data_IF_281873290749
#
_entry.id   IF_281873290749
#
_cell.length_a   1.000
_cell.length_b   1.000
_cell.length_c   1.000
_cell.angle_alpha   90.00
_cell.angle_beta   90.00
_cell.angle_gamma   90.00
#
_symmetry.space_group_name_H-M   'P 1'
#
loop_
_entity.id
_entity.type
_entity.pdbx_description
1 polymer ?
#
# COMPACT_ATOMS: atom_id res chain seq x y z
N UNK A 1 2.85 -1.07 17.69
CA UNK A 1 3.39 -1.42 16.14
C UNK A 1 3.56 -0.53 15.53
N UNK A 2 4.67 -0.25 14.81
CA UNK A 2 4.71 1.16 13.89
C UNK A 2 5.55 0.37 12.76
N UNK A 3 4.97 -0.09 11.53
CA UNK A 3 4.70 -0.78 10.15
C UNK A 3 5.02 0.21 8.87
N UNK A 4 5.89 -0.06 8.68
CA UNK A 4 6.30 0.12 7.15
C UNK A 4 5.72 -0.78 6.12
N UNK A 5 4.96 -0.97 5.53
CA UNK A 5 4.78 -1.86 4.20
C UNK A 5 5.80 -1.01 2.94
N UNK A 6 6.15 -2.03 2.54
CA UNK A 6 7.41 -0.83 1.11
C UNK A 6 7.49 -2.48 -0.10
N UNK A 7 7.36 -2.14 -0.70
CA UNK A 7 7.58 -2.77 -2.15
C UNK A 7 6.38 -2.21 -3.44
N UNK A 8 7.22 -2.88 -4.05
CA UNK A 8 6.29 -2.64 -5.77
C UNK A 8 4.97 -2.14 -5.92
N UNK A 9 4.78 -0.48 -6.51
CA UNK A 9 3.32 -1.13 -7.22
C UNK A 9 2.70 -2.00 -7.40
N UNK A 10 1.33 -2.77 -7.33
CA UNK A 10 0.49 -4.26 -7.51
C UNK A 10 1.10 -5.00 -6.91
N UNK A 11 2.21 -5.08 -5.96
CA UNK A 11 2.92 -6.28 -4.83
C UNK A 11 1.98 -6.64 -4.07
N UNK A 12 0.71 -6.09 -3.98
CA UNK A 12 -0.25 -6.58 -2.79
C UNK A 12 -0.09 -5.71 -1.44
N UNK A 13 0.42 -4.65 -1.30
CA UNK A 13 0.54 -4.02 0.50
C UNK A 13 -0.45 -3.58 0.61
N UNK A 14 -1.76 -3.02 0.15
CA UNK A 14 -3.08 -2.60 0.65
C UNK A 14 -3.82 -3.69 1.02
N UNK A 15 -3.58 -4.73 0.52
CA UNK A 15 -4.32 -6.50 0.72
C UNK A 15 -3.73 -6.93 1.85
N UNK A 16 -2.68 -6.63 2.03
CA UNK A 16 -2.13 -7.43 4.05
C UNK A 16 -2.21 -6.30 4.25
N UNK A 17 -2.04 -4.97 4.10
CA UNK A 17 -2.32 -4.57 4.88
C UNK A 17 -3.54 -3.90 6.08
N UNK A 18 -4.44 -4.01 5.28
CA UNK A 18 -5.90 -4.42 5.19
C UNK A 18 -6.28 -5.49 6.12
N UNK A 19 -5.88 -6.61 6.15
CA UNK A 19 -6.15 -7.89 6.37
C UNK A 19 -5.21 -7.64 7.82
N UNK A 20 -3.90 -7.09 8.09
CA UNK A 20 -2.87 -6.81 9.20
C UNK A 20 -3.71 -5.98 10.18
N UNK A 21 -4.06 -4.48 9.81
CA UNK A 21 -4.67 -4.12 10.37
C UNK A 21 -5.80 -4.24 10.87
N UNK A 22 -6.75 -5.11 10.32
CA UNK A 22 -7.67 -5.37 11.45
C UNK A 22 -7.56 -6.96 12.45
N UNK A 23 -6.65 -7.72 12.02
CA UNK A 23 -6.14 -8.32 13.04
C UNK A 23 -5.33 -8.26 13.92
N UNK A 24 -4.90 -6.45 14.29
CA UNK A 24 -3.62 -6.40 14.98
C UNK A 24 -4.22 -5.02 15.71
N UNK A 25 -5.32 -4.66 15.17
CA UNK A 25 -6.09 -3.42 15.64
C UNK A 25 -4.98 -2.31 15.27
N UNK A 26 -4.67 -2.31 14.30
CA UNK A 26 -3.55 -1.42 14.17
C UNK A 26 -4.46 -0.08 12.98
N UNK A 27 -3.99 1.04 12.88
CA UNK A 27 -4.79 2.22 12.04
C UNK A 27 -3.66 2.10 10.40
N UNK A 28 -4.61 1.61 9.55
CA UNK A 28 -3.90 1.74 8.11
C UNK A 28 -4.18 2.35 7.48
N UNK A 29 -3.09 3.27 7.15
CA UNK A 29 -2.52 4.86 6.82
C UNK A 29 -1.84 3.91 5.13
N UNK A 30 -3.14 4.66 4.39
CA UNK A 30 -3.32 4.33 2.98
C UNK A 30 -2.61 5.71 1.86
N UNK A 31 -1.53 6.11 2.23
CA UNK A 31 -1.42 7.64 1.05
C UNK A 31 -2.13 7.41 -0.09
N UNK A 32 -2.29 6.67 -1.06
CA UNK A 32 -3.04 6.26 -2.11
C UNK A 32 -4.14 6.41 -2.47
N UNK A 33 -4.96 6.08 -1.24
CA UNK A 33 -6.43 6.06 -0.76
C UNK A 33 -6.81 7.37 -0.35
N UNK A 34 -6.30 8.28 0.65
CA UNK A 34 -6.13 9.35 0.97
C UNK A 34 -5.97 10.27 -0.59
N UNK A 35 -5.32 10.88 -1.15
CA UNK A 35 -5.54 11.33 -2.07
C UNK A 35 -6.12 11.49 -2.78
N UNK A 36 -6.72 9.77 -3.50
CA UNK A 36 -7.86 9.21 -4.64
C UNK A 36 -9.03 9.84 -3.55
N UNK A 37 -9.71 9.96 -2.03
CA UNK A 37 -10.60 10.32 -1.52
C UNK A 37 -10.21 11.99 -1.52
N UNK A 38 -9.49 12.50 -1.49
CA UNK A 38 -9.58 13.95 -1.31
C UNK A 38 -9.50 14.78 -3.08
N UNK A 39 -9.29 14.00 -3.67
CA UNK A 39 -9.23 14.16 -5.81
C UNK A 39 -11.07 13.97 -5.82
N UNK A 40 -11.57 12.53 -5.48
CA UNK A 40 -13.14 12.76 -5.64
C UNK A 40 -13.63 13.44 -4.69
N UNK A 41 -13.52 14.50 -3.55
CA UNK A 41 -14.05 15.09 -3.36
C UNK A 41 -14.10 16.66 -2.96
N UNK A 42 -13.10 16.62 -4.46
CA UNK A 42 -12.47 18.37 -5.27
C UNK A 42 -12.14 19.14 -4.13
N UNK A 43 -10.56 18.37 -2.90
CA UNK A 43 -10.77 19.42 -2.21
C UNK A 43 -9.77 20.57 -2.45
N UNK A 44 -9.54 21.18 -1.49
CA UNK A 44 -8.04 22.05 -2.08
C UNK A 44 -6.73 21.11 -2.38
N UNK A 45 -6.56 19.95 -1.70
CA UNK A 45 -5.26 19.28 -1.60
C UNK A 45 -5.89 18.32 -2.75
N UNK A 46 -6.90 17.92 -3.16
CA UNK A 46 -7.45 16.81 -4.46
C UNK A 46 -7.51 17.71 -6.02
N UNK A 47 -7.75 18.63 -5.78
CA UNK A 47 -7.49 19.99 -7.37
C UNK A 47 -6.44 19.67 -7.74
N UNK A 48 -5.34 20.00 -6.87
CA UNK A 48 -3.90 20.03 -6.64
C UNK A 48 -3.26 19.08 -7.67
N UNK A 49 -3.50 17.91 -6.46
CA UNK A 49 -2.38 16.45 -6.99
C UNK A 49 -3.30 15.92 -8.33
N UNK A 50 -4.42 16.26 -8.71
CA UNK A 50 -5.51 15.20 -9.68
C UNK A 50 -4.51 14.71 -10.96
N UNK A 51 -4.07 16.19 -11.44
CA UNK A 51 -3.28 16.17 -12.55
C UNK A 51 -1.79 15.32 -12.33
N UNK A 52 -1.09 14.88 -10.99
CA UNK A 52 0.38 14.53 -10.98
C UNK A 52 -0.22 12.69 -10.73
N UNK A 53 -1.30 12.61 -9.92
CA UNK A 53 -1.71 11.56 -9.58
C UNK A 53 -2.01 10.53 -11.04
N UNK A 54 -3.01 11.22 -11.93
CA UNK A 54 -3.10 10.53 -12.83
C UNK A 54 -2.14 10.20 -14.13
N UNK A 55 -0.97 11.10 -13.62
CA UNK A 55 0.51 10.88 -14.82
C UNK A 55 1.29 9.83 -14.23
N UNK A 56 0.59 9.57 -13.20
CA UNK A 56 1.62 8.62 -12.43
C UNK A 56 3.28 9.33 -11.70
N UNK A 57 3.05 10.23 -11.77
CA UNK A 57 4.22 10.90 -10.91
C UNK A 57 4.28 11.09 -9.60
N UNK A 58 4.76 11.30 -9.01
CA UNK A 58 4.72 11.10 -7.18
C UNK A 58 4.73 12.87 -6.66
N UNK A 59 3.38 12.87 -5.84
CA UNK A 59 3.06 14.57 -5.53
C UNK A 59 4.23 14.84 -4.54
N UNK A 60 4.51 16.13 -4.43
CA UNK A 60 5.29 16.91 -3.72
C UNK A 60 5.45 16.26 -2.18
N UNK A 61 6.71 16.24 -2.39
CA UNK A 61 6.82 15.49 -0.56
C UNK A 61 6.88 15.93 0.32
N UNK A 62 6.35 17.36 0.65
CA UNK A 62 6.15 18.01 1.89
C UNK A 62 4.47 18.12 1.79
N UNK A 63 4.06 17.70 1.24
CA UNK A 63 2.37 17.88 1.23
C UNK A 63 2.20 16.39 1.98
N UNK A 64 2.75 15.02 1.10
CA UNK A 64 2.82 14.15 1.53
C UNK A 64 2.86 13.62 3.09
N UNK A 65 4.32 14.43 3.15
CA UNK A 65 4.90 13.90 4.75
C UNK A 65 3.67 14.73 5.71
N UNK A 66 3.45 16.23 5.21
CA UNK A 66 2.35 16.32 6.32
C UNK A 66 0.63 15.76 6.29
N UNK A 67 0.77 15.10 5.34
CA UNK A 67 -0.58 14.29 5.41
C UNK A 67 -0.12 12.74 6.08
N UNK A 68 1.08 12.23 6.11
CA UNK A 68 1.27 11.39 6.90
C UNK A 68 1.40 11.35 8.29
N UNK A 69 2.15 12.82 8.51
CA UNK A 69 2.13 13.52 10.28
C UNK A 69 0.95 13.82 10.90
N UNK A 70 -0.10 14.07 10.09
CA UNK A 70 -1.66 14.06 10.45
C UNK A 70 -2.35 13.37 10.43
N UNK A 71 -2.26 11.62 9.97
CA UNK A 71 -2.74 10.44 10.01
C UNK A 71 -1.88 10.04 11.16
N UNK A 72 -0.89 9.98 11.36
CA UNK A 72 -0.03 9.13 12.45
C UNK A 72 -0.22 9.81 14.05
N UNK A 73 -0.52 11.35 14.02
CA UNK A 73 -1.26 12.37 14.84
C UNK A 73 -2.83 11.81 15.78
N UNK A 74 -3.46 11.37 14.69
CA UNK A 74 -4.82 11.21 14.68
C UNK A 74 -4.97 9.62 15.70
N UNK A 75 -3.69 8.84 15.39
CA UNK A 75 -3.49 7.42 16.05
C UNK A 75 -3.15 7.75 17.61
N UNK A 76 -2.59 8.38 17.63
CA UNK A 76 -2.12 9.12 19.14
C UNK A 76 -3.08 10.12 20.45
N UNK A 77 -3.86 10.68 19.51
CA UNK A 77 -5.11 11.10 20.36
C UNK A 77 -5.87 10.11 20.65
N UNK A 78 -5.67 9.98 21.89
CA UNK A 78 -6.52 9.36 23.03
C UNK A 78 -8.36 8.94 23.29
N UNK A 79 -9.04 8.63 22.68
CA UNK A 79 -10.51 8.65 22.62
C UNK A 79 -10.87 8.21 20.96
N UNK A 80 -9.83 8.35 19.86
CA UNK A 80 -10.30 8.41 18.70
C UNK A 80 -9.80 7.03 18.04
N UNK A 81 -10.34 6.04 18.04
CA UNK A 81 -10.62 4.60 17.98
C UNK A 81 -9.06 3.85 18.98
N UNK A 82 -9.18 3.24 19.28
CA UNK A 82 -8.14 2.56 20.51
C UNK A 82 -7.13 1.77 19.53
N UNK A 83 -6.39 2.29 18.64
CA UNK A 83 -5.09 2.01 18.15
C UNK A 83 -4.13 1.22 18.20
N UNK A 84 -3.48 0.13 18.19
CA UNK A 84 -2.33 -0.54 18.32
C UNK A 84 -1.28 0.39 18.06
N UNK A 85 -1.18 0.75 17.06
CA UNK A 85 -0.56 1.92 16.57
C UNK A 85 -0.45 1.95 14.67
N UNK A 86 -0.16 1.81 13.79
CA UNK A 86 -0.26 2.19 12.56
C UNK A 86 0.70 0.77 11.56
N UNK A 87 0.06 0.99 10.24
CA UNK A 87 1.10 0.43 9.63
C UNK A 87 0.92 1.28 7.88
N UNK A 88 1.68 1.95 7.61
CA UNK A 88 2.45 3.14 6.40
C UNK A 88 2.41 2.37 5.43
N UNK A 89 1.25 2.20 4.16
CA UNK A 89 1.53 1.85 3.08
C UNK A 89 1.10 3.19 1.87
N UNK A 90 2.19 2.55 1.21
CA UNK A 90 2.86 3.43 0.28
C UNK A 90 3.52 5.30 0.34
N UNK A 91 4.34 4.79 1.70
CA UNK A 91 5.60 5.66 2.31
C UNK A 91 6.18 5.29 3.11
N UNK A 92 7.72 5.48 3.40
CA UNK A 92 8.04 6.73 2.07
C UNK A 92 8.70 6.00 0.55
N UNK A 93 8.33 7.15 -0.37
CA UNK A 93 8.84 6.72 -1.72
C UNK A 93 10.31 7.02 -2.11
N UNK A 94 11.12 7.60 -1.43
CA UNK A 94 12.44 8.44 -1.72
C UNK A 94 12.98 8.57 -0.23
N UNK A 95 14.27 8.97 -0.88
CA UNK A 95 15.55 9.30 0.84
C UNK A 95 14.54 10.25 1.79
N UNK A 96 14.30 11.27 1.10
CA UNK A 96 14.32 12.87 1.57
C UNK A 96 12.71 12.34 2.64
N UNK A 97 11.44 11.42 1.88
CA UNK A 97 10.67 11.17 2.62
C UNK A 97 10.62 10.51 3.80
N UNK A 98 11.69 9.54 3.84
CA UNK A 98 12.62 8.52 4.90
C UNK A 98 13.30 9.25 6.02
N UNK A 99 13.97 10.01 5.90
CA UNK A 99 14.47 11.13 6.63
C UNK A 99 13.84 11.76 7.47
N UNK A 100 12.40 12.34 6.65
CA UNK A 100 11.61 12.99 7.42
C UNK A 100 10.36 11.78 8.20
N UNK A 101 10.35 10.45 7.82
CA UNK A 101 9.97 9.77 8.86
C UNK A 101 10.47 9.66 9.94
N UNK A 102 11.55 9.53 10.18
CA UNK A 102 12.41 8.59 11.34
C UNK A 102 12.18 10.27 12.04
N UNK A 103 12.42 11.32 11.80
CA UNK A 103 12.05 12.43 12.52
C UNK A 103 10.35 12.73 13.38
N UNK A 104 9.62 11.83 12.46
CA UNK A 104 8.25 12.15 13.04
C UNK A 104 7.65 11.11 14.09
N UNK A 105 8.58 9.93 13.81
CA UNK A 105 8.38 8.68 14.40
C UNK A 105 9.16 7.60 14.38
N UNK A 106 9.41 6.90 15.42
CA UNK A 106 10.18 5.34 15.12
C UNK A 106 9.08 4.19 14.47
N UNK A 107 9.86 3.65 13.99
CA UNK A 107 9.81 2.79 13.12
C UNK A 107 9.88 1.07 13.61
N UNK A 108 8.68 0.10 13.80
CA UNK A 108 9.37 -1.21 14.96
C UNK A 108 9.81 -1.65 14.06
N UNK A 109 9.39 -1.61 12.33
CA UNK A 109 9.63 -3.00 11.79
C UNK A 109 9.09 -2.14 10.11
N UNK A 110 10.15 -2.67 9.02
CA UNK A 110 10.18 -2.58 7.87
C UNK A 110 9.82 -3.51 7.15
N UNK A 111 8.57 -3.94 6.23
CA UNK A 111 8.60 -5.12 5.28
C UNK A 111 8.67 -4.51 4.03
N UNK A 112 9.40 -5.11 3.15
CA UNK A 112 9.80 -5.42 2.16
C UNK A 112 8.96 -6.76 1.14
N UNK A 113 7.97 -6.43 0.73
CA UNK A 113 7.64 -7.22 0.25
C UNK A 113 7.71 -7.11 -1.30
N UNK A 114 8.24 -8.08 -2.05
CA UNK A 114 8.47 -8.62 -3.15
C UNK A 114 7.35 -9.34 -4.18
N UNK A 115 7.84 -8.96 -5.66
CA UNK A 115 7.31 -10.03 -6.44
C UNK A 115 8.03 -9.29 -8.10
N UNK A 116 8.47 -10.51 -8.74
CA UNK A 116 8.98 -10.29 -10.03
C UNK A 116 8.47 -9.24 -11.16
N UNK A 117 9.28 -8.51 -11.90
CA UNK A 117 8.11 -7.66 -12.75
C UNK A 117 7.32 -8.22 -13.56
N UNK A 118 7.32 -9.61 -13.68
CA UNK A 118 6.18 -10.26 -14.90
C UNK A 118 5.05 -10.25 -14.37
N UNK A 119 5.13 -10.66 -12.83
CA UNK A 119 3.94 -11.14 -12.16
C UNK A 119 3.43 -9.70 -11.99
N UNK A 120 4.08 -8.44 -11.32
CA UNK A 120 3.59 -7.26 -11.25
C UNK A 120 2.69 -6.64 -12.53
N UNK A 121 3.34 -6.76 -13.57
CA UNK A 121 2.37 -5.99 -15.16
C UNK A 121 1.31 -6.91 -14.78
N UNK A 122 1.52 -8.41 -14.98
CA UNK A 122 -0.27 -9.00 -14.66
C UNK A 122 -1.06 -8.51 -13.68
N UNK A 123 -0.70 -8.28 -12.34
CA UNK A 123 -1.13 -7.88 -11.40
C UNK A 123 -1.95 -6.20 -11.45
N UNK A 124 -1.50 -5.74 -11.97
CA UNK A 124 -1.37 -4.40 -12.19
C UNK A 124 -2.99 -4.25 -13.37
N UNK A 125 -2.57 -4.85 -14.49
CA UNK A 125 -3.57 -4.83 -15.76
C UNK A 125 -5.02 -5.55 -15.43
N UNK A 126 -4.91 -6.30 -14.02
CA UNK A 126 -6.05 -7.08 -13.50
C UNK A 126 -6.61 -6.32 -12.59
N UNK A 127 -5.88 -5.05 -12.02
CA UNK A 127 -6.42 -4.52 -10.72
C UNK A 127 -8.04 -3.57 -11.29
N UNK A 128 -8.63 -4.03 -10.20
CA UNK A 128 -10.19 -3.03 -10.44
C UNK A 128 -10.08 -2.43 -8.89
N UNK A 129 -11.22 -1.30 -9.29
CA UNK A 129 -11.86 -0.84 -7.68
C UNK A 129 -13.38 -1.31 -7.92
N UNK A 130 -14.11 -1.74 -7.19
CA UNK A 130 -15.36 -1.10 -6.60
C UNK A 130 -16.47 -0.13 -7.15
N UNK A 131 -17.05 0.45 -8.12
CA UNK A 131 -17.24 1.58 -8.57
C UNK A 131 -18.32 1.95 -7.08
N UNK A 132 -18.91 0.80 -6.07
CA UNK A 132 -19.83 1.43 -5.02
C UNK A 132 -19.26 1.58 -3.51
N UNK A 133 -18.86 0.48 -3.28
CA UNK A 133 -17.59 0.15 -1.71
C UNK A 133 -16.40 0.70 -2.15
N UNK A 134 -15.74 0.85 -2.98
CA UNK A 134 -14.41 1.71 -3.57
C UNK A 134 -13.27 0.56 -2.75
N UNK A 135 -13.46 -1.04 -3.08
CA UNK A 135 -12.45 -1.71 -1.92
C UNK A 135 -11.39 -2.15 -3.64
N UNK A 136 -10.63 -2.76 -3.01
CA UNK A 136 -9.52 -2.50 -4.36
C UNK A 136 -9.50 -4.49 -4.92
N UNK A 137 -10.16 -4.94 -6.13
CA UNK A 137 -10.21 -5.94 -6.42
C UNK A 137 -9.01 -6.49 -7.29
N UNK A 138 -8.76 -7.99 -7.84
CA UNK A 138 -7.41 -7.94 -8.87
C UNK A 138 -8.49 -9.08 -9.75
N UNK A 139 -8.76 -8.81 -11.01
CA UNK A 139 -9.71 -9.95 -11.62
C UNK A 139 -8.09 -11.03 -12.87
N UNK A 140 -7.17 -10.77 -12.13
CA UNK A 140 -6.22 -11.68 -12.86
C UNK A 140 -6.29 -12.70 -12.39
N UNK A 141 -5.48 -14.14 -13.03
CA UNK A 141 -5.88 -15.39 -12.81
C UNK A 141 -4.22 -16.05 -12.76
N UNK A 142 -3.61 -15.35 -12.18
CA UNK A 142 -1.98 -16.14 -12.26
C UNK A 142 -1.40 -17.32 -11.64
N UNK A 143 -1.33 -18.42 -12.46
CA UNK A 143 -0.86 -19.49 -12.85
C UNK A 143 0.19 -19.86 -13.51
N UNK A 144 1.57 -18.97 -12.71
CA UNK A 144 3.09 -19.18 -13.57
C UNK A 144 4.12 -20.29 -12.63
N UNK A 145 4.64 -21.07 -13.29
CA UNK A 145 5.63 -21.56 -12.55
C UNK A 145 5.55 -21.73 -10.91
N UNK A 146 5.85 -21.26 -9.80
CA UNK A 146 5.86 -21.22 -8.31
C UNK A 146 5.03 -20.51 -8.02
N UNK A 147 4.17 -19.64 -8.66
CA UNK A 147 2.85 -18.51 -8.19
C UNK A 147 1.49 -19.20 -8.64
N UNK A 148 1.14 -19.33 -7.48
CA UNK A 148 -0.79 -19.61 -7.59
C UNK A 148 -1.39 -18.88 -7.05
N UNK A 149 -1.54 -17.63 -7.81
CA UNK A 149 -2.34 -16.49 -7.59
C UNK A 149 -3.96 -15.92 -7.93
N UNK A 150 -4.86 -16.83 -6.92
CA UNK A 150 -6.07 -16.57 -7.64
C UNK A 150 -6.74 -15.14 -7.61
N UNK A 151 -7.60 -14.59 -8.30
CA UNK A 151 -8.45 -13.52 -8.42
C UNK A 151 -8.76 -13.34 -7.17
N UNK A 152 -8.70 -11.77 -6.77
CA UNK A 152 -9.73 -11.42 -5.86
C UNK A 152 -11.32 -10.31 -6.15
N UNK A 153 -11.90 -11.63 -5.61
CA UNK A 153 -13.56 -10.70 -6.74
C UNK A 153 -13.89 -10.37 -5.21
N UNK A 154 -14.79 -9.90 -5.39
CA UNK A 154 -16.00 -9.01 -4.24
C UNK A 154 -17.07 -10.67 -3.83
N UNK A 155 -16.55 -10.52 -2.30
CA UNK A 155 -17.39 -11.46 -1.78
C UNK A 155 -19.05 -10.78 -1.93
N UNK A 156 -19.99 -11.47 -1.38
CA UNK A 156 -21.50 -12.15 -1.23
C UNK A 156 -21.75 -11.21 -0.02
N UNK A 157 -20.36 -11.21 1.14
CA UNK A 157 -20.68 -11.02 2.44
C UNK A 157 -20.04 -9.50 2.70
N UNK A 158 -19.77 -8.09 1.30
CA UNK A 158 -20.04 -7.14 1.28
C UNK A 158 -21.42 -6.57 1.18
N UNK A 159 -21.16 -5.84 2.39
CA UNK A 159 -22.44 -4.80 2.68
C UNK A 159 -22.63 -3.92 1.81
N UNK A 160 -22.37 -3.77 0.68
CA UNK A 160 -22.19 -2.43 -0.31
C UNK A 160 -23.03 -2.80 -1.44
N UNK A 161 -22.12 -3.74 -1.96
CA UNK A 161 -22.30 -4.64 -3.25
C UNK A 161 -22.62 -5.95 -3.28
N UNK A 162 -22.95 -6.88 -2.15
CA UNK A 162 -23.06 -7.97 -2.21
C UNK A 162 -22.60 -8.76 -2.91
N UNK A 163 -21.32 -8.56 -3.31
CA UNK A 163 -20.65 -10.04 -4.41
C UNK A 163 -21.22 -9.11 -6.15
N UNK A 164 -21.84 -8.58 -6.40
CA UNK A 164 -22.45 -7.58 -7.45
C UNK A 164 -21.55 -5.96 -7.81
N UNK A 165 -20.48 -5.85 -7.34
CA UNK A 165 -19.78 -4.95 -7.70
C UNK A 165 -19.90 -4.42 -9.82
N UNK A 166 -19.81 -3.50 -10.03
CA UNK A 166 -19.46 -2.93 -11.08
C UNK A 166 -17.82 -2.75 -10.70
N UNK A 167 -17.25 -3.47 -11.43
CA UNK A 167 -15.46 -3.73 -11.15
C UNK A 167 -15.16 -2.34 -12.52
N UNK A 168 -14.47 -0.77 -12.20
CA UNK A 168 -13.98 -0.22 -12.88
C UNK A 168 -12.07 -0.70 -12.65
N UNK A 169 -11.87 -0.43 -14.13
CA UNK A 169 -9.94 0.08 -14.43
C UNK A 169 -9.90 0.82 -13.69
N UNK A 170 -8.58 1.40 -12.51
CA UNK A 170 -8.76 2.89 -11.85
C UNK A 170 -8.34 3.81 -12.80
N UNK A 171 -8.20 5.07 -13.03
CA UNK A 171 -7.61 5.75 -14.03
C UNK A 171 -6.01 6.09 -13.83
N UNK A 172 -5.50 5.87 -13.09
CA UNK A 172 -4.00 5.13 -13.22
C UNK A 172 -3.71 4.07 -13.41
N UNK A 173 -3.87 2.96 -13.89
CA UNK A 173 -3.88 1.46 -14.33
C UNK A 173 -4.13 1.07 -16.14
N UNK A 174 -3.42 2.35 -16.75
CA UNK A 174 -2.72 2.45 -18.28
C UNK A 174 -1.08 1.28 -17.88
N UNK A 175 -0.63 0.94 -19.36
CA UNK A 175 0.77 0.32 -19.73
C UNK A 175 1.80 1.33 -19.59
N UNK A 176 1.92 2.70 -19.73
CA UNK A 176 2.82 3.83 -19.82
C UNK A 176 2.62 4.37 -18.18
N UNK A 177 1.82 4.28 -17.65
CA UNK A 177 2.05 4.88 -16.11
C UNK A 177 2.29 3.31 -15.15
N UNK A 178 1.78 2.47 -15.75
CA UNK A 178 2.31 1.39 -15.14
C UNK A 178 3.94 1.06 -14.86
N UNK A 179 4.32 1.36 -16.80
CA UNK A 179 6.03 1.10 -16.48
C UNK A 179 6.56 2.32 -15.86
N UNK A 180 5.92 3.53 -16.06
CA UNK A 180 6.99 4.77 -15.51
C UNK A 180 7.10 4.71 -13.38
N UNK A 181 5.51 3.92 -12.98
CA UNK A 181 5.40 3.55 -11.34
C UNK A 181 6.64 2.95 -11.32
N UNK A 182 6.46 1.27 -11.83
CA UNK A 182 7.76 0.22 -11.79
C UNK A 182 9.30 1.09 -11.83
N UNK A 183 9.65 1.81 -12.82
CA UNK A 183 11.02 1.96 -12.98
C UNK A 183 10.79 3.58 -12.13
N UNK A 184 10.13 3.97 -11.31
CA UNK A 184 10.14 4.69 -10.29
C UNK A 184 10.86 3.98 -9.11
N UNK A 185 9.82 3.13 -9.02
CA UNK A 185 10.20 2.33 -7.69
C UNK A 185 11.11 2.18 -7.73
N UNK A 186 12.00 0.92 -8.81
CA UNK A 186 13.59 0.49 -9.34
C UNK A 186 14.73 1.46 -8.82
N UNK A 187 14.27 2.56 -9.39
CA UNK A 187 15.47 3.84 -8.94
C UNK A 187 15.62 4.27 -7.55
N UNK A 188 14.49 4.08 -6.83
CA UNK A 188 14.31 4.33 -5.14
C UNK A 188 14.33 3.37 -4.11
N UNK A 189 14.42 2.19 -4.86
CA UNK A 189 14.38 0.62 -3.83
C UNK A 189 15.29 0.86 -3.04
N UNK A 190 16.02 0.25 -3.45
CA UNK A 190 17.59 0.10 -2.72
C UNK A 190 18.37 1.01 -1.69
N UNK A 191 17.89 2.11 -2.48
CA UNK A 191 18.43 3.27 -0.83
C UNK A 191 17.42 3.45 -0.06
N UNK A 192 16.31 3.12 -0.17
CA UNK A 192 14.95 3.28 1.00
C UNK A 192 15.48 1.88 1.82
N UNK A 193 15.41 0.98 1.25
CA UNK A 193 15.83 -0.44 1.98
C UNK A 193 17.11 -0.33 3.02
N UNK A 194 17.85 0.75 2.61
CA UNK A 194 19.40 0.39 2.82
C UNK A 194 19.19 1.36 4.30
N UNK A 195 18.61 2.17 3.65
CA UNK A 195 18.49 3.39 4.93
C UNK A 195 17.74 2.89 6.28
N UNK A 196 16.51 2.15 5.91
CA UNK A 196 15.84 1.18 6.87
C UNK A 196 17.34 0.46 7.78
N UNK A 197 17.84 -0.42 6.77
CA UNK A 197 18.59 -1.45 7.67
C UNK A 197 19.69 -0.47 8.09
N UNK A 198 20.46 0.46 7.91
CA UNK A 198 21.51 1.66 8.51
C UNK A 198 20.65 2.03 10.10
N UNK A 199 19.65 2.11 9.97
CA UNK A 199 18.84 2.58 11.31
C UNK A 199 18.63 1.65 12.31
N UNK A 200 19.22 0.53 11.94
CA UNK A 200 18.57 -0.88 13.44
C UNK A 200 17.34 -0.68 13.36
N UNK A 201 16.28 -0.58 12.55
CA UNK A 201 15.40 -0.76 12.36
C UNK A 201 15.05 -2.55 12.07
N UNK A 202 14.11 -3.53 12.58
CA UNK A 202 14.02 -4.77 11.67
C UNK A 202 13.46 -4.45 10.66
N UNK A 203 14.41 -5.14 9.45
CA UNK A 203 13.95 -5.11 7.92
C UNK A 203 13.38 -6.83 7.62
N UNK A 204 12.45 -6.94 7.24
CA UNK A 204 11.56 -8.08 7.36
C UNK A 204 11.71 -7.81 5.79
N UNK A 205 12.59 -9.10 4.78
CA UNK A 205 12.13 -9.45 3.64
C UNK A 205 10.81 -10.79 2.96
N UNK A 206 10.30 -10.44 2.33
CA UNK A 206 8.93 -11.32 2.21
C UNK A 206 8.61 -11.74 0.34
N UNK A 207 8.55 -12.78 0.20
CA UNK A 207 8.18 -13.16 -1.19
C UNK A 207 7.05 -13.37 -1.00
N UNK A 208 6.01 -12.94 -2.17
CA UNK A 208 4.44 -13.45 -2.47
C UNK A 208 4.56 -14.61 -3.21
N UNK A 209 4.03 -15.56 -3.23
CA UNK A 209 3.80 -16.98 -3.97
C UNK A 209 2.60 -17.59 -5.12
N UNK A 210 1.66 -17.12 -3.11
CA UNK A 210 0.42 -17.90 -3.88
C UNK A 210 -1.22 -16.61 -3.43
N UNK A 211 -0.45 -15.31 -3.62
CA UNK A 211 -1.48 -14.07 -3.02
C UNK A 211 -1.87 -14.16 -1.57
N UNK A 212 -3.34 -13.85 -1.79
CA UNK A 212 -3.96 -13.68 0.07
C UNK A 212 -3.54 -14.97 0.75
N UNK A 213 -3.02 -16.60 0.05
CA UNK A 213 -2.98 -17.71 0.60
C UNK A 213 -1.64 -17.49 1.54
N UNK A 214 -0.89 -16.67 0.99
CA UNK A 214 0.30 -16.57 2.02
C UNK A 214 0.01 -16.34 3.22
N UNK A 215 -0.73 -15.04 3.47
CA UNK A 215 -1.09 -14.40 4.51
C UNK A 215 -0.89 -14.42 6.02
N UNK A 216 -1.14 -16.13 6.11
CA UNK A 216 -0.85 -16.57 7.62
C UNK A 216 0.72 -16.83 7.75
N UNK A 217 1.62 -17.03 6.74
CA UNK A 217 2.81 -17.14 6.56
C UNK A 217 3.72 -15.73 6.67
N UNK A 218 2.82 -14.87 6.56
CA UNK A 218 3.30 -13.33 6.33
C UNK A 218 3.30 -12.82 7.99
N UNK A 219 2.14 -13.34 8.43
CA UNK A 219 1.31 -12.53 10.03
C UNK A 219 2.68 -13.10 10.66
N UNK A 220 2.67 -14.78 10.59
CA UNK A 220 2.96 -15.39 11.61
C UNK A 220 4.97 -15.07 11.68
N UNK A 221 5.59 -14.65 10.04
CA UNK A 221 6.55 -13.82 10.15
C UNK A 221 7.02 -12.77 10.90
N UNK A 222 5.78 -11.82 11.05
CA UNK A 222 5.72 -10.19 11.50
C UNK A 222 5.77 -10.65 12.96
N UNK A 223 4.61 -11.62 13.39
CA UNK A 223 4.71 -11.50 14.45
C UNK A 223 5.88 -12.21 15.73
N UNK A 224 7.29 -12.61 14.75
CA UNK A 224 8.01 -12.90 15.70
C UNK A 224 9.38 -11.76 15.71
N UNK A 225 8.76 -10.32 14.83
CA UNK A 225 9.51 -9.13 15.41
C UNK A 225 9.09 -8.81 16.57
N UNK A 226 7.97 -9.02 17.24
CA UNK A 226 6.85 -8.44 18.48
C UNK A 226 7.38 -8.82 19.79
#
# INVERSE_FOLDING_TARGET
MKIVLFGAPGVGKGTFAEILSKKEKLKHINIGNILREEIKKESCVGREVKKIVTSGNLVNDDLIINIVKDEINKTIIKGYNNFKGFILDGFPRNIYQSSELVKITDIDLFVNIHLPKHILIKKLSGRRICAQCNNNFNVADIRDNNYDMPPILPSTECKICNGNANLLKRSDDNNEIIAHRLDSYQSTNLPIINFFKNLNCNVLHFDIKRGIKDFDNFYNTIVKHF
#
